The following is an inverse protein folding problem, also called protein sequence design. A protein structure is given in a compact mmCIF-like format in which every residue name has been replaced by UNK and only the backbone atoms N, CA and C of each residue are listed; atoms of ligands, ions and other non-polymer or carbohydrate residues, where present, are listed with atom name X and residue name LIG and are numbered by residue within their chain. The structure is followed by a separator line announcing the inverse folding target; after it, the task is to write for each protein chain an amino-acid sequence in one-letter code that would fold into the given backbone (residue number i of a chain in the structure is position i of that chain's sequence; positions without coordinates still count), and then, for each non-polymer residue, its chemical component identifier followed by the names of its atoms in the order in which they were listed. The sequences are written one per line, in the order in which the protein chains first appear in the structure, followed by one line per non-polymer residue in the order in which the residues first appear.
data_IF_194106546449
#
_entry.id   IF_194106546449
#
_cell.length_a   1.000
_cell.length_b   1.000
_cell.length_c   1.000
_cell.angle_alpha   90.00
_cell.angle_beta   90.00
_cell.angle_gamma   90.00
#
_symmetry.space_group_name_H-M   'P 1'
#
loop_
_entity.id
_entity.type
_entity.pdbx_description
1 polymer ?
#
# COMPACT_ATOMS: atom_id res chain seq x y z
N UNK A 1 -13.94 -7.28 -1.43
CA UNK A 1 -14.62 -6.29 -0.70
C UNK A 1 -13.53 -4.92 -1.51
N UNK A 2 -14.56 -3.78 -1.44
CA UNK A 2 -14.24 -2.74 -2.20
C UNK A 2 -14.03 -1.92 -0.92
N UNK A 3 -12.91 -1.10 -0.06
CA UNK A 3 -12.55 -0.26 0.81
C UNK A 3 -12.82 1.16 0.71
N UNK A 4 -12.79 1.77 -0.47
CA UNK A 4 -12.76 3.02 -0.63
C UNK A 4 -12.47 3.26 -2.22
N UNK A 5 -12.72 4.35 -2.47
CA UNK A 5 -12.79 4.78 -3.74
C UNK A 5 -12.54 6.58 -3.41
N UNK A 6 -11.08 7.18 -4.17
CA UNK A 6 -10.17 8.55 -4.16
C UNK A 6 -10.17 8.81 -5.08
N UNK A 7 -10.87 9.43 -5.55
CA UNK A 7 -10.52 11.02 -6.55
C UNK A 7 -9.58 12.62 -5.89
N UNK A 8 -8.20 12.71 -6.76
CA UNK A 8 -7.34 13.17 -6.19
C UNK A 8 -7.49 14.75 -6.54
N UNK A 9 -8.27 14.54 -7.97
CA UNK A 9 -8.79 15.67 -9.14
C UNK A 9 -10.26 16.32 -8.73
N UNK A 10 -10.60 16.93 -8.17
CA UNK A 10 -11.50 17.27 -7.65
C UNK A 10 -12.63 17.51 -9.04
N UNK A 11 -11.67 17.76 -10.05
CA UNK A 11 -12.48 18.35 -11.90
C UNK A 11 -12.29 17.54 -12.81
N UNK A 12 -11.43 16.26 -12.69
CA UNK A 12 -11.21 15.20 -13.33
C UNK A 12 -12.46 14.38 -13.79
N UNK A 13 -12.47 14.33 -15.31
CA UNK A 13 -13.96 13.99 -16.39
C UNK A 13 -13.59 12.85 -16.05
N UNK A 14 -14.26 11.82 -15.51
CA UNK A 14 -14.22 10.69 -15.51
C UNK A 14 -14.91 9.41 -16.98
N UNK A 15 -15.00 10.79 -17.90
CA UNK A 15 -15.76 9.69 -19.03
C UNK A 15 -15.04 9.95 -20.38
N UNK A 16 -13.59 10.62 -20.07
CA UNK A 16 -12.43 10.46 -20.94
C UNK A 16 -11.32 9.35 -20.95
N UNK A 17 -10.68 8.92 -22.39
CA UNK A 17 -10.05 7.79 -22.18
C UNK A 17 -9.09 7.49 -21.00
N UNK A 18 -9.50 6.31 -19.99
CA UNK A 18 -8.22 6.17 -19.44
C UNK A 18 -7.58 5.42 -19.33
N UNK A 19 -6.16 5.83 -18.79
CA UNK A 19 -5.22 4.48 -18.60
C UNK A 19 -5.46 3.93 -16.99
N UNK A 20 -5.44 2.67 -17.33
CA UNK A 20 -5.96 1.97 -16.04
C UNK A 20 -4.25 1.53 -15.64
N UNK A 21 -4.17 0.99 -14.29
CA UNK A 21 -3.45 0.03 -13.90
C UNK A 21 -3.92 -0.16 -12.58
N UNK A 22 -2.99 -1.79 -12.66
CA UNK A 22 -3.55 -2.71 -11.22
C UNK A 22 -1.96 -2.76 -10.24
N UNK A 23 -2.25 -2.66 -8.84
CA UNK A 23 -1.31 -2.59 -8.11
C UNK A 23 -1.55 -3.37 -6.78
N UNK A 24 -0.54 -4.31 -6.49
CA UNK A 24 -0.91 -4.96 -4.73
C UNK A 24 -0.19 -4.73 -3.91
N UNK A 25 -0.76 -4.57 -2.71
CA UNK A 25 -0.73 -4.43 -0.97
C UNK A 25 -0.35 -5.20 -0.36
N UNK A 26 0.42 -5.56 0.30
CA UNK A 26 0.38 -6.67 1.40
C UNK A 26 -0.08 -6.04 2.75
N UNK A 27 -0.53 -7.12 3.67
CA UNK A 27 -0.88 -6.77 5.29
C UNK A 27 0.00 -8.14 5.74
N UNK A 28 1.26 -7.66 6.28
CA UNK A 28 1.67 -8.86 6.99
C UNK A 28 1.57 -8.33 8.45
N UNK A 29 1.16 -9.23 9.04
CA UNK A 29 1.55 -9.29 10.36
C UNK A 29 2.42 -10.05 11.55
N UNK A 30 2.77 -9.46 12.57
CA UNK A 30 3.43 -10.42 13.16
C UNK A 30 3.19 -9.75 14.91
N UNK A 31 1.97 -11.27 15.53
CA UNK A 31 1.32 -10.53 16.76
C UNK A 31 0.26 -9.70 16.54
N UNK A 32 0.00 -8.35 16.95
CA UNK A 32 -0.35 -7.40 16.74
C UNK A 32 0.14 -5.93 15.86
N UNK A 33 0.94 -6.27 15.68
CA UNK A 33 2.12 -5.92 14.59
C UNK A 33 1.44 -5.56 13.42
N UNK A 34 1.53 -4.84 12.39
CA UNK A 34 1.57 -5.13 10.89
C UNK A 34 3.11 -4.22 10.53
N UNK A 35 3.69 -4.61 9.18
CA UNK A 35 4.64 -4.61 8.52
C UNK A 35 4.09 -3.01 7.92
N UNK A 36 4.81 -2.05 7.97
CA UNK A 36 4.81 -1.04 7.07
C UNK A 36 5.37 -0.68 6.68
N UNK A 37 6.08 0.41 5.63
CA UNK A 37 6.93 1.11 4.98
C UNK A 37 6.75 2.63 5.92
N UNK A 38 7.67 2.77 7.38
CA UNK A 38 7.52 4.59 7.44
C UNK A 38 8.73 5.41 6.81
N UNK A 39 7.94 6.77 6.36
CA UNK A 39 8.44 7.86 5.85
C UNK A 39 9.20 8.23 6.66
N UNK A 40 9.99 9.69 5.94
CA UNK A 40 11.14 10.70 6.46
C UNK A 40 9.96 11.63 7.44
N UNK A 41 8.73 11.87 6.64
CA UNK A 41 7.64 13.09 7.16
C UNK A 41 6.49 12.37 8.12
N UNK A 42 7.12 10.77 8.60
CA UNK A 42 6.11 10.31 9.39
C UNK A 42 5.04 9.51 9.74
N UNK A 43 4.63 9.63 8.41
CA UNK A 43 3.49 8.29 7.58
C UNK A 43 3.97 7.05 7.57
N UNK A 44 2.75 6.24 6.97
CA UNK A 44 3.15 4.99 7.16
C UNK A 44 2.57 4.48 5.85
N UNK A 45 2.95 3.98 4.33
CA UNK A 45 2.26 3.24 3.65
C UNK A 45 2.75 1.48 3.53
N UNK A 46 1.36 0.66 3.22
CA UNK A 46 1.54 -0.73 2.59
C UNK A 46 3.08 -1.28 1.85
N UNK A 47 3.68 -1.64 1.99
CA UNK A 47 4.27 -2.56 0.85
C UNK A 47 3.70 -2.75 -0.23
N UNK A 48 4.21 -2.62 -1.10
CA UNK A 48 3.52 -3.06 -2.35
C UNK A 48 3.94 -2.08 -4.02
N UNK A 49 3.30 -2.13 -4.90
CA UNK A 49 3.32 -1.43 -5.99
C UNK A 49 2.81 -2.05 -7.42
N UNK A 50 3.17 -1.88 -8.18
CA UNK A 50 2.51 -1.92 -9.60
C UNK A 50 2.72 -3.36 -10.08
N UNK A 51 1.36 -3.86 -10.88
CA UNK A 51 1.57 -5.28 -11.92
C UNK A 51 2.56 -5.13 -13.02
N UNK A 52 3.52 -5.71 -13.16
CA UNK A 52 3.82 -5.34 -14.18
C UNK A 52 3.79 -6.40 -14.98
N UNK A 53 4.07 -6.54 -16.53
CA UNK A 53 3.23 -6.68 -17.68
C UNK A 53 3.86 -8.31 -17.62
N UNK A 54 2.84 -9.23 -17.80
CA UNK A 54 3.36 -10.64 -17.55
C UNK A 54 3.59 -11.25 -16.09
N UNK A 55 3.56 -9.95 -15.27
CA UNK A 55 3.72 -10.38 -13.80
C UNK A 55 2.32 -10.75 -13.07
N UNK A 56 2.35 -11.94 -12.46
CA UNK A 56 1.14 -12.38 -11.71
C UNK A 56 0.71 -11.18 -10.03
N UNK A 57 -0.44 -11.09 -9.46
CA UNK A 57 -0.47 -10.57 -8.42
C UNK A 57 0.38 -10.54 -6.74
N UNK A 58 0.93 -12.32 -7.38
CA UNK A 58 1.13 -12.59 -5.82
C UNK A 58 2.81 -12.57 -6.14
N UNK A 59 3.24 -13.05 -7.35
CA UNK A 59 4.38 -12.22 -7.80
C UNK A 59 5.24 -11.21 -7.67
N UNK A 60 4.01 -9.91 -7.89
CA UNK A 60 4.06 -8.74 -8.22
C UNK A 60 4.71 -8.21 -6.46
N UNK A 61 3.77 -8.69 -5.92
CA UNK A 61 3.55 -8.71 -4.01
C UNK A 61 4.83 -9.40 -3.52
N UNK A 62 5.31 -10.29 -3.64
CA UNK A 62 6.07 -11.32 -3.38
C UNK A 62 8.00 -9.81 -3.67
N UNK A 63 7.81 -9.48 -5.03
CA UNK A 63 8.99 -8.35 -5.37
C UNK A 63 9.23 -7.36 -4.80
N UNK A 64 7.55 -6.67 -4.82
CA UNK A 64 7.80 -5.43 -3.97
C UNK A 64 8.31 -5.97 -2.10
N UNK A 65 8.20 -6.47 -1.34
CA UNK A 65 8.57 -7.48 -0.19
C UNK A 65 10.00 -7.30 -0.41
N UNK A 66 10.76 -7.91 -1.27
CA UNK A 66 12.26 -8.02 -1.36
C UNK A 66 12.54 -6.87 -1.85
N UNK A 67 11.93 -5.83 -2.63
CA UNK A 67 12.51 -4.26 -2.73
C UNK A 67 12.77 -3.43 -1.77
N UNK A 68 10.73 -3.34 -1.20
CA UNK A 68 10.71 -2.28 -0.48
C UNK A 68 11.20 -2.66 0.95
N UNK A 69 11.19 -3.95 1.29
CA UNK A 69 11.30 -4.48 3.02
C UNK A 69 12.42 -5.18 2.70
N UNK A 70 13.81 -5.89 2.07
CA UNK A 70 14.63 -6.83 2.22
C UNK A 70 13.86 -8.41 2.89
N UNK A 71 12.76 -8.28 2.25
CA UNK A 71 11.64 -9.57 3.31
C UNK A 71 11.37 -10.81 2.38
N UNK A 72 12.27 -11.77 1.76
CA UNK A 72 11.76 -12.77 0.76
C UNK A 72 11.17 -13.77 1.65
N UNK A 73 10.44 -14.34 0.75
CA UNK A 73 9.74 -15.89 1.05
C UNK A 73 8.64 -15.77 1.48
N UNK A 74 7.77 -14.52 1.21
CA UNK A 74 6.25 -13.99 1.43
C UNK A 74 5.70 -14.65 0.93
N UNK A 75 4.49 -15.22 1.81
CA UNK A 75 3.51 -16.15 0.91
C UNK A 75 2.02 -15.08 0.88
N UNK A 76 2.23 -15.07 -0.37
CA UNK A 76 0.31 -13.93 -0.49
C UNK A 76 -1.12 -14.76 -0.34
N UNK A 77 -1.76 -14.61 0.65
CA UNK A 77 -2.77 -15.16 1.40
C UNK A 77 -4.36 -14.52 0.33
N UNK A 78 -5.01 -14.58 1.47
CA UNK A 78 -7.02 -14.62 1.11
C UNK A 78 -6.39 -12.86 0.96
N UNK A 79 -7.45 -12.30 0.05
CA UNK A 79 -8.12 -11.11 -0.39
C UNK A 79 -8.45 -10.24 1.19
N UNK A 80 -7.93 -9.34 1.57
CA UNK A 80 -8.23 -8.21 2.43
C UNK A 80 -9.48 -7.57 1.83
N UNK A 81 -8.98 -6.75 0.35
CA UNK A 81 -9.98 -5.94 -0.19
C UNK A 81 -9.26 -5.05 -1.37
N UNK A 82 -10.17 -4.06 -1.45
CA UNK A 82 -9.82 -3.15 -2.93
C UNK A 82 -9.63 -1.80 -2.82
N UNK A 83 -8.96 -0.82 -3.20
CA UNK A 83 -9.14 0.52 -3.37
C UNK A 83 -9.09 1.22 -5.18
N UNK A 84 -10.03 1.86 -5.42
CA UNK A 84 -9.79 2.68 -6.81
C UNK A 84 -9.02 3.99 -6.48
N UNK A 85 -8.06 5.21 -7.34
CA UNK A 85 -7.93 6.17 -7.13
C UNK A 85 -7.92 6.14 -8.57
N UNK A 86 -8.44 7.95 -8.55
CA UNK A 86 -9.01 8.56 -9.72
C UNK A 86 -7.50 9.75 -9.86
N UNK A 87 -6.89 9.92 -10.82
CA UNK A 87 -6.08 11.25 -10.73
C UNK A 87 -6.04 11.61 -12.51
N UNK A 88 -5.29 13.08 -12.51
CA UNK A 88 -4.70 13.30 -13.44
C UNK A 88 -3.66 12.51 -14.55
N UNK A 89 -3.45 12.04 -15.38
CA UNK A 89 -2.69 11.49 -15.59
C UNK A 89 -1.70 12.38 -16.18
N UNK A 90 0.11 11.67 -16.25
CA UNK A 90 0.94 12.31 -17.01
C UNK A 90 0.93 12.22 -18.36
N UNK A 91 0.55 11.17 -19.03
CA UNK A 91 0.24 10.99 -20.21
C UNK A 91 -0.71 11.96 -21.25
N UNK A 92 -0.47 12.62 -22.03
CA UNK A 92 -1.00 13.14 -22.73
C UNK A 92 -2.76 13.22 -23.50
N UNK A 93 -2.19 11.80 -23.51
CA UNK A 93 -3.40 10.80 -24.80
C UNK A 93 -4.41 10.56 -23.61
N UNK A 94 -4.49 10.44 -22.55
CA UNK A 94 -4.87 9.79 -21.29
C UNK A 94 -5.52 11.28 -20.93
N UNK A 95 -6.50 11.34 -20.37
CA UNK A 95 -8.03 12.22 -19.69
C UNK A 95 -7.70 11.50 -18.31
N UNK A 96 -8.15 10.56 -17.74
CA UNK A 96 -7.96 9.92 -16.51
C UNK A 96 -6.90 8.89 -16.13
N UNK A 97 -6.02 8.82 -15.15
CA UNK A 97 -5.33 7.48 -14.25
C UNK A 97 -6.20 6.87 -13.36
N UNK A 98 -6.66 5.91 -13.72
CA UNK A 98 -7.55 5.14 -12.61
C UNK A 98 -6.27 3.71 -12.26
N UNK A 99 -6.18 4.00 -10.49
CA UNK A 99 -5.22 2.49 -10.15
C UNK A 99 -6.42 1.84 -9.36
N UNK A 100 -6.15 0.61 -9.56
CA UNK A 100 -6.97 -0.30 -8.67
C UNK A 100 -6.17 -1.30 -7.53
N UNK A 101 -5.87 -1.27 -6.59
CA UNK A 101 -4.90 -1.37 -5.71
C UNK A 101 -5.50 -2.77 -4.85
N UNK A 102 -5.35 -4.05 -4.94
CA UNK A 102 -6.01 -4.93 -3.94
C UNK A 102 -4.07 -5.51 -2.87
N UNK A 103 -5.41 -5.83 -1.49
CA UNK A 103 -4.77 -5.83 -0.77
C UNK A 103 -4.85 -7.52 -0.13
N UNK A 104 -4.11 -7.83 0.40
CA UNK A 104 -3.61 -9.46 0.50
C UNK A 104 -2.90 -9.23 1.69
N UNK A 105 -4.09 -10.30 2.40
CA UNK A 105 -3.19 -11.04 4.21
C UNK A 105 -2.08 -11.84 3.21
N UNK A 106 -0.78 -11.50 4.06
CA UNK A 106 0.52 -11.92 3.96
C UNK A 106 1.19 -12.72 5.30
N UNK A 107 1.85 -13.86 5.20
CA UNK A 107 2.51 -14.47 5.97
C UNK A 107 4.30 -14.54 5.78
N UNK A 108 5.11 -14.45 6.60
CA UNK A 108 6.53 -15.03 5.61
C UNK A 108 7.19 -15.52 7.21
N UNK A 109 8.31 -16.83 7.07
CA UNK A 109 8.84 -17.22 8.39
C UNK A 109 10.04 -16.49 8.76
N UNK A 110 10.51 -15.42 7.66
CA UNK A 110 11.75 -14.64 7.71
C UNK A 110 12.03 -13.97 9.33
N UNK A 111 12.73 -14.35 9.99
CA UNK A 111 12.74 -13.21 10.99
C UNK A 111 13.08 -12.03 11.06
N UNK A 112 14.13 -11.34 9.92
CA UNK A 112 14.97 -10.21 9.85
C UNK A 112 14.77 -9.41 8.53
N UNK A 113 15.28 -7.91 8.34
CA UNK A 113 14.98 -7.75 6.82
C UNK A 113 16.64 -7.72 6.24
N UNK A 114 16.74 -7.99 5.14
CA UNK A 114 18.05 -8.00 4.33
C UNK A 114 17.91 -5.97 3.78
N UNK A 115 19.07 -5.73 3.00
CA UNK A 115 19.02 -4.68 2.35
C UNK A 115 17.78 -3.91 1.27
N UNK A 116 17.42 -3.06 1.41
CA UNK A 116 16.20 -2.51 0.69
C UNK A 116 17.00 -1.69 -0.51
N UNK A 117 15.97 -2.41 -1.55
CA UNK A 117 16.47 -1.93 -3.10
C UNK A 117 15.35 -0.71 -3.46
N UNK A 118 15.31 0.45 -2.86
CA UNK A 118 14.16 1.62 -2.95
C UNK A 118 14.70 2.06 -4.58
N UNK A 119 13.95 2.77 -4.95
CA UNK A 119 13.43 3.20 -6.03
C UNK A 119 12.98 5.11 -6.20
N UNK A 120 13.58 5.55 -7.05
CA UNK A 120 12.83 7.29 -7.36
C UNK A 120 12.32 7.42 -5.74
N UNK A 121 11.00 7.74 -5.88
CA UNK A 121 10.37 8.53 -4.84
C UNK A 121 10.38 7.77 -3.21
N UNK A 122 10.95 6.48 -3.37
CA UNK A 122 11.00 5.51 -1.88
C UNK A 122 12.42 5.81 -1.59
N UNK A 123 13.30 6.29 -2.06
CA UNK A 123 14.50 6.51 -1.81
C UNK A 123 14.22 8.57 -1.00
N UNK A 124 13.71 9.00 -2.34
CA UNK A 124 13.74 10.34 -1.59
C UNK A 124 12.62 10.49 -0.54
N UNK A 125 11.99 9.74 0.27
CA UNK A 125 11.14 9.66 1.19
C UNK A 125 11.99 8.64 2.65
N UNK A 126 13.16 8.20 1.99
CA UNK A 126 13.65 7.49 3.09
C UNK A 126 12.51 6.34 3.88
N UNK A 127 11.91 5.39 2.39
CA UNK A 127 11.41 4.35 3.38
C UNK A 127 11.63 3.19 4.03
N UNK A 128 11.23 3.04 5.13
CA UNK A 128 11.66 1.89 6.28
C UNK A 128 10.92 0.52 6.32
N UNK A 129 11.08 -0.46 6.41
CA UNK A 129 10.50 -1.49 7.21
C UNK A 129 9.87 -1.37 8.66
N UNK A 130 9.38 -0.90 9.39
CA UNK A 130 8.77 -1.06 10.34
C UNK A 130 7.55 -2.09 10.87
N UNK A 131 8.03 -2.43 12.22
CA UNK A 131 6.68 -3.40 12.68
C UNK A 131 5.99 -2.10 14.13
N UNK A 132 4.55 -2.04 13.84
CA UNK A 132 4.11 -1.10 14.49
C UNK A 132 2.52 -1.53 14.31
N UNK A 133 1.66 -1.12 15.25
CA UNK A 133 0.26 -1.34 15.57
C UNK A 133 -0.11 -0.67 14.68
N UNK A 134 -1.69 -1.26 13.83
CA UNK A 134 -2.54 -0.82 13.19
C UNK A 134 -2.80 0.60 13.77
N UNK A 135 -3.20 0.79 15.34
CA UNK A 135 -3.71 1.95 15.76
C UNK A 135 -2.51 3.45 15.73
N UNK A 136 -1.66 2.68 16.15
CA UNK A 136 -0.28 3.54 15.61
C UNK A 136 0.18 3.85 14.76
N UNK A 137 0.01 2.98 13.17
CA UNK A 137 0.25 4.19 11.96
C UNK A 137 -0.80 4.54 11.51
N UNK A 138 -2.09 4.39 12.23
CA UNK A 138 -3.58 5.20 11.96
C UNK A 138 -3.23 6.74 12.60
N UNK A 139 -3.15 6.73 13.79
CA UNK A 139 -2.43 7.96 14.23
C UNK A 139 -1.44 9.00 14.06
N UNK A 140 -0.15 8.46 13.38
CA UNK A 140 0.67 9.18 12.78
C UNK A 140 0.24 9.40 11.18
N UNK A 141 -0.23 8.62 10.93
CA UNK A 141 -0.89 9.39 9.24
C UNK A 141 -2.02 9.94 9.65
N UNK A 142 -2.85 10.72 10.49
CA UNK A 142 -3.48 11.14 10.83
C UNK A 142 -2.65 12.59 11.22
N UNK A 143 -1.75 12.48 11.72
CA UNK A 143 -0.98 13.49 12.40
C UNK A 143 -0.16 14.33 10.89
N UNK A 144 0.03 13.54 10.32
CA UNK A 144 0.65 13.82 9.15
C UNK A 144 -0.29 14.59 7.92
N UNK A 145 -1.06 14.32 8.25
CA UNK A 145 -2.33 14.47 7.26
C UNK A 145 -2.96 16.07 8.03
N UNK A 146 -2.92 16.31 9.49
CA UNK A 146 -3.68 17.59 10.13
C UNK A 146 -2.25 18.31 10.17
N UNK A 147 -1.23 18.07 9.83
CA UNK A 147 0.11 19.15 9.77
C UNK A 147 0.10 19.22 8.67
N UNK A 148 -0.30 18.91 6.95
CA UNK A 148 -0.38 19.67 5.82
C UNK A 148 1.05 19.81 5.48
N UNK A 149 2.02 19.49 5.95
CA UNK A 149 3.39 19.62 5.13
C UNK A 149 3.64 18.09 4.89
N UNK A 150 4.26 18.33 3.67
CA UNK A 150 4.44 16.88 3.28
C UNK A 150 3.62 15.35 3.04
N UNK A 151 2.42 15.69 2.73
CA UNK A 151 1.86 15.09 2.86
C UNK A 151 1.69 14.58 1.07
N UNK A 152 1.20 13.07 1.15
CA UNK A 152 1.25 12.40 0.16
C UNK A 152 -0.06 11.57 -0.36
N UNK A 153 -0.48 12.17 -1.60
CA UNK A 153 -1.58 11.85 -1.83
C UNK A 153 -2.31 10.12 -1.82
N UNK A 154 -1.54 9.39 -1.63
CA UNK A 154 -1.84 8.53 -0.76
C UNK A 154 -2.27 7.96 0.67
N UNK A 155 -1.71 8.50 1.15
CA UNK A 155 -2.12 9.07 2.64
C UNK A 155 -4.00 8.96 2.92
N UNK A 156 -4.34 9.40 2.26
CA UNK A 156 -5.78 9.12 2.95
C UNK A 156 -6.87 7.80 1.77
N UNK A 157 -6.16 7.17 1.15
CA UNK A 157 -6.13 5.73 0.77
C UNK A 157 -5.73 4.65 2.34
N UNK A 158 -4.23 4.93 2.21
CA UNK A 158 -3.64 4.22 3.58
C UNK A 158 -4.15 4.26 4.59
N UNK A 159 -4.76 5.42 5.40
CA UNK A 159 -5.49 5.73 6.43
C UNK A 159 -7.09 4.55 6.26
N UNK A 160 -7.45 5.01 4.94
CA UNK A 160 -8.82 4.29 4.75
C UNK A 160 -8.87 3.09 4.93
N UNK A 161 -7.56 2.33 4.66
CA UNK A 161 -7.75 0.86 4.84
C UNK A 161 -6.93 0.35 6.26
N UNK A 162 -6.35 1.45 7.04
CA UNK A 162 -5.70 0.95 8.43
C UNK A 162 -7.01 1.11 9.41
N UNK A 163 -7.87 1.97 9.08
CA UNK A 163 -9.26 1.97 9.82
C UNK A 163 -9.62 0.64 9.49
N UNK A 164 -9.98 0.32 8.21
CA UNK A 164 -10.79 -0.93 7.89
C UNK A 164 -10.23 -2.15 8.87
N UNK A 165 -8.74 -2.50 8.68
CA UNK A 165 -7.70 -3.47 9.58
C UNK A 165 -7.96 -3.16 11.47
N UNK A 166 -8.12 -1.61 11.77
CA UNK A 166 -8.19 -1.68 13.45
C UNK A 166 -9.57 -2.47 13.76
N UNK A 167 -11.07 -2.58 12.74
CA UNK A 167 -12.14 -2.67 12.86
C UNK A 167 -11.96 -4.34 12.31
N UNK A 168 -11.19 -5.08 11.52
CA UNK A 168 -11.57 -6.17 11.23
C UNK A 168 -10.24 -7.58 12.06
N UNK A 169 -8.91 -6.70 12.07
CA UNK A 169 -8.09 -7.34 12.85
C UNK A 169 -7.06 -8.37 11.30
N UNK A 170 -6.28 -9.44 12.43
CA UNK A 170 -5.60 -9.82 11.34
C UNK A 170 -6.80 -11.10 10.77
N UNK A 171 -6.21 -12.04 9.99
CA UNK A 171 -7.12 -12.93 9.49
C UNK A 171 -7.05 -14.23 10.69
N UNK A 172 -8.01 -14.71 10.64
CA UNK A 172 -8.10 -16.01 11.85
C UNK A 172 -6.78 -16.64 11.69
N UNK A 173 -6.24 -17.76 12.22
CA UNK A 173 -5.16 -18.13 12.16
C UNK A 173 -5.89 -19.72 11.32
N UNK A 174 -5.40 -20.07 10.10
CA UNK A 174 -5.78 -21.27 9.51
C UNK A 174 -5.86 -22.47 10.63
N UNK A 175 -6.76 -22.83 11.03
CA UNK A 175 -7.24 -24.48 11.47
C UNK A 175 -6.28 -25.56 11.08
N UNK A 176 -5.41 -25.60 11.45
CA UNK A 176 -4.64 -26.47 10.87
C UNK A 176 -5.12 -27.95 11.14
#
# INVERSE_FOLDING_TARGET
MMLGSFRHDPDLDLTGRTLQRTAVRGALFRGDELLMLGSRHGDYKFPGGGVEAGEDQAAALQREYVEECGLAGVEVGLSCGSTIEYLRPNEPEYRVFKMTSHYFFCSSPASGFAEQQLEGYEAELELTPRWITVADALRANRAVRERGVGVMRWLVRETKVLEHLLTAGPPAPAAG
#
